data_IF_829339336631
#
_entry.id   IF_829339336631
#
_cell.length_a   1.000
_cell.length_b   1.000
_cell.length_c   1.000
_cell.angle_alpha   90.00
_cell.angle_beta   90.00
_cell.angle_gamma   90.00
#
_symmetry.space_group_name_H-M   'P 1'
#
loop_
_entity.id
_entity.type
_entity.pdbx_description
1 polymer ?
#
# COMPACT_ATOMS: atom_id res chain seq x y z
N UNK A 1 14.38 -2.48 5.51
CA UNK A 1 13.57 -2.73 4.61
C UNK A 1 12.89 -2.03 3.87
N UNK A 2 13.20 -2.25 2.34
CA UNK A 2 13.19 -1.44 0.84
C UNK A 2 12.21 -0.27 1.42
N UNK A 3 10.98 -0.48 2.18
CA UNK A 3 9.94 0.81 2.35
C UNK A 3 10.60 1.58 2.85
N UNK A 4 11.83 1.38 3.81
CA UNK A 4 11.84 2.43 4.74
C UNK A 4 13.43 3.05 3.99
N UNK A 5 13.97 2.77 3.05
CA UNK A 5 15.23 3.37 2.30
C UNK A 5 14.51 4.09 1.38
N UNK A 6 13.45 3.44 1.29
CA UNK A 6 12.36 4.28 -0.19
C UNK A 6 12.08 5.56 0.77
N UNK A 7 11.52 5.76 1.84
CA UNK A 7 11.00 6.46 2.47
C UNK A 7 11.60 7.51 3.25
N UNK A 8 12.71 7.06 3.83
CA UNK A 8 13.57 7.82 5.19
C UNK A 8 14.70 8.09 4.20
N UNK A 9 15.36 6.83 3.26
CA UNK A 9 16.70 7.38 2.30
C UNK A 9 16.99 7.87 1.87
N UNK A 10 15.98 8.51 1.09
CA UNK A 10 16.13 9.71 -0.12
C UNK A 10 17.02 8.78 -1.22
N UNK A 11 17.28 8.03 -1.54
CA UNK A 11 17.51 7.39 -2.57
C UNK A 11 17.03 7.31 -3.96
N UNK A 12 17.29 7.97 -5.15
CA UNK A 12 17.10 8.32 -6.30
C UNK A 12 16.80 6.98 -6.91
N UNK A 13 17.73 5.98 -6.84
CA UNK A 13 17.51 4.61 -7.10
C UNK A 13 16.51 3.98 -7.01
N UNK A 14 15.58 4.26 -5.90
CA UNK A 14 14.53 3.60 -4.92
C UNK A 14 13.11 4.28 -5.87
N UNK A 15 13.17 5.46 -6.30
CA UNK A 15 11.92 5.97 -6.76
C UNK A 15 10.92 5.53 -7.94
N UNK A 16 11.32 4.22 -8.59
CA UNK A 16 10.41 3.17 -8.89
C UNK A 16 10.09 2.17 -8.52
N UNK A 17 10.46 2.21 -7.38
CA UNK A 17 9.70 1.37 -5.83
C UNK A 17 8.66 2.16 -5.12
N UNK A 18 9.26 3.78 -5.07
CA UNK A 18 8.45 4.19 -4.54
C UNK A 18 7.11 4.60 -5.23
N UNK A 19 7.31 4.91 -6.74
CA UNK A 19 5.85 4.92 -7.70
C UNK A 19 5.23 3.22 -7.32
N UNK A 20 5.68 2.04 -7.53
CA UNK A 20 4.94 1.30 -7.39
C UNK A 20 4.21 0.54 -5.84
N UNK A 21 5.18 1.32 -4.65
CA UNK A 21 4.52 0.82 -3.93
C UNK A 21 3.44 1.91 -3.69
N UNK A 22 3.16 3.30 -3.87
CA UNK A 22 2.21 4.16 -3.56
C UNK A 22 1.01 3.80 -5.11
N UNK A 23 1.70 3.53 -5.92
CA UNK A 23 0.15 2.79 -7.10
C UNK A 23 -0.69 1.98 -6.20
N UNK A 24 0.37 0.95 -5.67
CA UNK A 24 -0.68 -0.33 -4.85
C UNK A 24 -1.04 0.08 -3.89
N UNK A 25 -0.85 0.84 -2.20
CA UNK A 25 -1.11 1.37 -1.60
C UNK A 25 -2.51 2.37 -1.97
N UNK A 26 -2.44 2.98 -3.20
CA UNK A 26 -3.81 3.81 -3.34
C UNK A 26 -4.91 2.78 -4.28
N UNK A 27 -4.31 1.74 -4.56
CA UNK A 27 -5.44 0.66 -5.21
C UNK A 27 -6.35 0.01 -3.84
N UNK A 28 -5.47 -0.17 -2.81
CA UNK A 28 -6.27 -0.11 -1.61
C UNK A 28 -7.12 0.78 -0.77
N UNK A 29 -7.19 2.37 -1.61
CA UNK A 29 -8.23 2.72 -1.21
C UNK A 29 -9.65 2.82 -1.41
N UNK A 30 -10.88 2.84 -1.08
CA UNK A 30 -11.75 2.96 -1.77
C UNK A 30 -12.03 4.36 -2.29
N UNK A 31 -12.20 4.29 -3.22
CA UNK A 31 -12.66 5.40 -4.38
C UNK A 31 -12.10 6.41 -4.95
N UNK A 32 -10.73 5.84 -4.57
CA UNK A 32 -9.36 6.53 -5.30
C UNK A 32 -9.65 6.47 -7.20
N UNK A 33 -8.95 7.21 -7.67
CA UNK A 33 -8.91 6.85 -8.85
C UNK A 33 -8.12 5.93 -9.61
N UNK A 34 -8.41 5.35 -10.86
CA UNK A 34 -7.76 3.73 -11.21
C UNK A 34 -8.24 2.35 -10.67
N UNK A 35 -7.35 1.45 -10.81
CA UNK A 35 -7.53 0.26 -10.55
C UNK A 35 -7.73 -0.10 -8.77
N UNK A 36 -8.66 -0.69 -8.61
CA UNK A 36 -9.15 -1.22 -7.10
C UNK A 36 -9.01 -2.30 -6.72
N UNK A 37 -8.60 -2.50 -5.26
CA UNK A 37 -8.47 -4.22 -4.99
C UNK A 37 -10.03 -4.21 -4.57
N UNK A 38 -10.77 -5.39 -4.97
CA UNK A 38 -12.51 -5.79 -4.32
C UNK A 38 -12.33 -6.08 -3.12
N UNK A 39 -13.61 -5.62 -2.39
CA UNK A 39 -14.13 -5.28 -0.77
C UNK A 39 -15.21 -6.68 -1.46
N UNK A 40 -15.08 -7.44 0.05
CA UNK A 40 -16.67 -8.41 0.49
C UNK A 40 -17.67 -6.80 0.92
N UNK A 41 -19.19 -7.17 0.35
CA UNK A 41 -20.03 -6.64 1.70
C UNK A 41 -20.27 -6.07 2.81
N UNK A 42 -18.94 -7.35 3.30
CA UNK A 42 -18.86 -6.71 4.98
C UNK A 42 -17.78 -6.25 4.83
N UNK A 43 -17.03 -5.60 4.08
CA UNK A 43 -15.65 -5.14 4.08
C UNK A 43 -14.32 -5.44 3.87
N UNK A 44 -14.47 -6.93 4.07
CA UNK A 44 -13.30 -7.54 3.85
C UNK A 44 -12.45 -7.44 2.33
N UNK A 45 -11.18 -7.04 2.73
CA UNK A 45 -10.36 -7.36 1.13
C UNK A 45 -10.07 -8.34 0.62
N UNK A 46 -10.55 -8.50 -1.07
CA UNK A 46 -11.27 -9.81 -1.82
C UNK A 46 -10.13 -9.44 -2.75
N UNK A 47 -8.96 -11.17 -2.98
CA UNK A 47 -8.36 -11.44 -3.88
C UNK A 47 -8.66 -12.70 -4.47
N UNK A 48 -9.06 -13.09 -5.75
CA UNK A 48 -9.20 -14.50 -5.90
C UNK A 48 -7.79 -14.88 -5.85
N UNK A 49 -8.10 -16.22 -5.70
CA UNK A 49 -7.23 -18.17 -5.70
C UNK A 49 -6.84 -17.67 -4.42
N UNK A 50 -6.26 -18.27 -3.99
CA UNK A 50 -6.02 -18.85 -2.33
C UNK A 50 -6.50 -18.69 -1.48
N UNK A 51 -5.84 -18.42 -0.25
CA UNK A 51 -6.60 -18.11 0.93
C UNK A 51 -6.86 -16.75 1.23
N UNK A 52 -8.30 -16.35 1.72
CA UNK A 52 -8.88 -14.96 1.74
C UNK A 52 -7.77 -14.11 2.59
N UNK A 53 -8.23 -15.05 3.84
CA UNK A 53 -7.52 -14.02 5.08
C UNK A 53 -6.27 -13.70 4.54
N UNK A 54 -5.36 -14.87 4.31
CA UNK A 54 -4.05 -14.64 4.23
C UNK A 54 -3.54 -13.41 2.94
N UNK A 55 -4.29 -13.12 1.86
CA UNK A 55 -4.13 -11.98 1.58
C UNK A 55 -4.55 -10.42 2.42
N UNK A 56 -6.01 -10.70 2.90
CA UNK A 56 -5.97 -9.29 3.68
C UNK A 56 -5.32 -9.17 4.78
N UNK A 57 -4.63 -10.01 5.59
CA UNK A 57 -3.58 -10.23 6.59
C UNK A 57 -2.42 -9.46 5.83
N UNK A 58 -1.93 -10.26 4.87
CA UNK A 58 -0.84 -9.76 4.59
C UNK A 58 -0.57 -7.98 4.01
N UNK A 59 -1.60 -7.92 2.80
CA UNK A 59 -1.97 -6.70 2.46
C UNK A 59 -2.15 -5.43 3.54
N UNK A 60 -3.00 -5.80 4.65
CA UNK A 60 -3.21 -5.03 5.89
C UNK A 60 -1.48 -5.05 6.41
N UNK A 61 -0.86 -5.59 6.64
CA UNK A 61 0.51 -5.96 6.81
C UNK A 61 1.10 -4.70 5.94
N UNK A 62 1.11 -4.60 4.84
CA UNK A 62 1.96 -4.10 4.04
C UNK A 62 1.49 -2.47 4.16
N UNK A 63 0.45 -2.23 4.11
CA UNK A 63 -0.22 -0.91 4.20
C UNK A 63 0.41 -0.23 5.58
N UNK A 64 0.01 -0.95 6.92
CA UNK A 64 0.72 -0.73 8.15
C UNK A 64 1.95 -0.12 8.20
N UNK A 65 2.67 -1.14 7.74
CA UNK A 65 4.20 -0.76 7.71
C UNK A 65 4.23 0.56 6.78
N UNK A 66 3.85 0.64 5.68
CA UNK A 66 4.45 1.47 4.71
C UNK A 66 3.61 2.93 5.05
N UNK A 67 2.28 3.33 6.18
CA UNK A 67 1.88 4.20 6.73
C UNK A 67 2.92 4.92 8.37
N UNK A 68 3.52 3.79 8.71
CA UNK A 68 4.04 3.75 9.80
C UNK A 68 5.52 4.44 8.77
N UNK A 69 5.92 4.31 7.96
CA UNK A 69 7.18 4.65 7.24
C UNK A 69 6.84 6.71 6.97
N UNK A 70 5.45 6.40 6.36
CA UNK A 70 5.28 7.72 5.95
C UNK A 70 4.89 8.50 7.40
N UNK A 71 4.42 8.13 8.53
CA UNK A 71 4.51 9.17 10.14
C UNK A 71 5.39 9.43 10.27
N UNK A 72 6.62 8.33 10.17
CA UNK A 72 7.85 8.88 11.00
C UNK A 72 8.77 10.05 10.43
N UNK A 73 8.38 9.70 8.62
CA UNK A 73 9.31 10.94 7.79
C UNK A 73 7.88 12.18 7.58
N UNK A 74 7.10 12.46 8.33
CA UNK A 74 5.72 13.57 8.06
C UNK A 74 5.69 13.42 6.81
N UNK A 75 5.67 12.50 5.90
CA UNK A 75 4.95 12.54 4.57
C UNK A 75 3.71 11.81 4.71
N UNK A 76 2.58 12.34 3.79
CA UNK A 76 1.58 11.80 3.34
C UNK A 76 1.45 11.26 1.83
N UNK A 77 0.46 9.99 1.97
CA UNK A 77 0.30 9.85 0.30
C UNK A 77 -1.01 10.20 -0.34
N UNK A 78 -1.13 10.77 -1.42
CA UNK A 78 -2.45 11.32 -1.30
C UNK A 78 -2.52 10.30 -3.21
N UNK A 79 -3.47 9.94 -3.12
CA UNK A 79 -4.36 9.01 -3.94
C UNK A 79 -5.31 9.68 -5.24
N UNK A 80 -5.10 11.13 -5.18
CA UNK A 80 -6.01 11.74 -6.02
C UNK A 80 -6.95 12.65 -5.44
#
# INVERSE_FOLDING_TARGET
LVSKEVVEGNMYNLEAYKSSAESFMCSLVPESPGPHVEYTPGGLLYKPGGSQLQHATTISFLLLVYAQYLSRSSLSLNCG
#
